data_IF_725097402053
#
_entry.id   IF_725097402053
#
_cell.length_a   1.000
_cell.length_b   1.000
_cell.length_c   1.000
_cell.angle_alpha   90.00
_cell.angle_beta   90.00
_cell.angle_gamma   90.00
#
_symmetry.space_group_name_H-M   'P 1'
#
loop_
_entity.id
_entity.type
_entity.pdbx_description
1 polymer ?
2 water ?
#
# COMPACT_ATOMS: atom_id res chain seq x y z
N UNK A 19 29.78 19.59 11.59
CA UNK A 19 30.64 19.03 10.51
C UNK A 19 29.89 17.96 9.74
N UNK A 20 30.49 17.52 8.64
CA UNK A 20 29.83 16.62 7.70
C UNK A 20 29.93 15.16 8.11
N UNK A 21 28.82 14.45 8.05
CA UNK A 21 28.85 13.02 8.34
C UNK A 21 28.69 12.18 7.06
N UNK A 22 29.75 11.43 6.73
CA UNK A 22 29.72 10.57 5.55
C UNK A 22 28.98 9.28 5.85
N UNK A 23 28.28 8.75 4.86
CA UNK A 23 27.50 7.52 5.03
C UNK A 23 27.65 6.59 3.83
N UNK A 24 27.88 5.31 4.11
CA UNK A 24 28.00 4.32 3.06
C UNK A 24 26.56 3.87 2.67
N UNK A 25 26.37 3.36 1.44
CA UNK A 25 25.01 2.91 1.07
C UNK A 25 24.52 1.69 1.87
N UNK A 26 23.20 1.60 2.00
CA UNK A 26 22.56 0.37 2.48
C UNK A 26 22.56 -0.61 1.29
N UNK A 27 23.20 -1.76 1.47
CA UNK A 27 23.22 -2.78 0.41
C UNK A 27 21.86 -3.49 0.32
N UNK A 28 21.23 -3.36 -0.85
CA UNK A 28 19.86 -3.82 -1.09
C UNK A 28 19.77 -5.03 -2.04
N UNK A 29 18.88 -5.96 -1.73
CA UNK A 29 18.54 -7.01 -2.69
C UNK A 29 17.05 -6.90 -3.08
N UNK A 30 16.73 -7.28 -4.30
CA UNK A 30 15.32 -7.30 -4.72
C UNK A 30 14.90 -8.69 -4.97
N UNK A 31 13.77 -9.07 -4.40
CA UNK A 31 13.19 -10.36 -4.66
C UNK A 31 11.86 -10.13 -5.36
N UNK A 32 11.72 -10.75 -6.52
CA UNK A 32 10.51 -10.67 -7.31
C UNK A 32 10.63 -9.86 -8.60
N UNK A 33 9.66 -10.04 -9.49
CA UNK A 33 9.65 -9.36 -10.79
C UNK A 33 8.23 -8.85 -11.11
N UNK A 34 8.10 -8.20 -12.25
CA UNK A 34 6.81 -7.71 -12.67
C UNK A 34 6.89 -6.26 -13.02
N UNK A 35 5.74 -5.74 -13.42
CA UNK A 35 5.55 -4.36 -13.81
C UNK A 35 6.03 -3.28 -12.80
N UNK A 36 5.61 -3.41 -11.54
CA UNK A 36 5.97 -2.52 -10.44
C UNK A 36 7.49 -2.55 -10.18
N UNK A 37 8.10 -3.73 -10.33
CA UNK A 37 9.55 -3.86 -10.22
C UNK A 37 10.29 -3.01 -11.28
N UNK A 38 9.89 -3.11 -12.56
CA UNK A 38 10.47 -2.29 -13.66
C UNK A 38 10.09 -0.81 -13.66
N UNK A 39 8.81 -0.50 -13.42
CA UNK A 39 8.32 0.90 -13.54
C UNK A 39 8.61 1.71 -12.28
N UNK A 40 8.65 1.05 -11.13
CA UNK A 40 8.75 1.78 -9.87
C UNK A 40 9.98 1.50 -9.03
N UNK A 41 10.20 0.21 -8.72
CA UNK A 41 11.28 -0.12 -7.79
C UNK A 41 12.64 0.22 -8.36
N UNK A 42 13.04 -0.48 -9.41
CA UNK A 42 14.35 -0.29 -9.99
C UNK A 42 14.69 1.19 -10.30
N UNK A 43 13.80 1.91 -11.02
CA UNK A 43 14.02 3.34 -11.23
C UNK A 43 14.20 4.17 -9.96
N UNK A 44 13.41 3.92 -8.92
CA UNK A 44 13.61 4.68 -7.69
C UNK A 44 14.91 4.29 -7.01
N UNK A 45 15.28 3.01 -7.08
CA UNK A 45 16.51 2.58 -6.44
C UNK A 45 17.69 3.22 -7.14
N UNK A 46 17.66 3.19 -8.49
CA UNK A 46 18.73 3.79 -9.31
C UNK A 46 19.02 5.25 -8.93
N UNK A 47 18.00 6.04 -8.58
CA UNK A 47 18.20 7.43 -8.15
C UNK A 47 18.61 7.59 -6.70
N UNK A 48 18.39 6.57 -5.87
CA UNK A 48 18.61 6.76 -4.42
C UNK A 48 20.01 6.39 -3.96
N UNK A 49 20.78 7.38 -3.49
CA UNK A 49 22.19 7.16 -3.18
C UNK A 49 22.42 6.46 -1.83
N UNK A 50 21.38 6.36 -1.00
CA UNK A 50 21.50 5.63 0.27
C UNK A 50 21.42 4.12 0.11
N UNK A 51 21.18 3.66 -1.10
CA UNK A 51 21.06 2.24 -1.41
C UNK A 51 22.03 1.83 -2.52
N UNK A 52 22.55 0.62 -2.42
CA UNK A 52 23.33 0.05 -3.48
C UNK A 52 22.64 -1.24 -3.81
N UNK A 53 22.26 -1.46 -5.07
CA UNK A 53 21.57 -2.70 -5.44
C UNK A 53 22.63 -3.73 -5.73
N UNK A 54 22.71 -4.72 -4.85
CA UNK A 54 23.79 -5.66 -4.88
C UNK A 54 23.38 -7.05 -5.41
N UNK A 55 22.09 -7.39 -5.34
CA UNK A 55 21.61 -8.70 -5.82
C UNK A 55 20.12 -8.75 -6.08
N UNK A 56 19.70 -9.73 -6.89
CA UNK A 56 18.28 -10.05 -7.15
C UNK A 56 18.05 -11.54 -6.97
N UNK A 57 16.84 -11.93 -6.64
CA UNK A 57 16.50 -13.33 -6.46
C UNK A 57 15.16 -13.49 -7.11
N UNK A 58 15.07 -14.44 -8.02
CA UNK A 58 13.86 -14.68 -8.77
C UNK A 58 14.12 -15.82 -9.72
N UNK A 59 13.11 -16.67 -9.92
CA UNK A 59 13.13 -17.64 -11.03
C UNK A 59 12.48 -16.98 -12.30
N UNK A 60 12.16 -15.69 -12.25
CA UNK A 60 11.49 -15.13 -13.44
C UNK A 60 12.23 -13.97 -14.08
N UNK A 61 13.50 -13.83 -13.76
CA UNK A 61 14.28 -12.73 -14.32
C UNK A 61 15.43 -12.18 -13.49
N UNK A 62 16.33 -11.53 -14.20
CA UNK A 62 17.52 -10.95 -13.64
C UNK A 62 17.62 -9.47 -14.01
N UNK A 63 18.65 -8.83 -13.48
CA UNK A 63 18.94 -7.44 -13.76
C UNK A 63 20.37 -7.40 -14.33
N UNK A 64 20.52 -6.84 -15.54
CA UNK A 64 21.83 -6.77 -16.20
C UNK A 64 22.91 -6.12 -15.32
N UNK A 65 24.04 -6.80 -15.18
CA UNK A 65 25.15 -6.35 -14.36
C UNK A 65 24.96 -6.40 -12.84
N UNK A 66 23.90 -7.08 -12.38
CA UNK A 66 23.70 -7.23 -10.95
C UNK A 66 23.75 -8.73 -10.67
N UNK A 67 24.50 -9.15 -9.65
CA UNK A 67 24.49 -10.56 -9.29
C UNK A 67 23.08 -11.12 -9.11
N UNK A 68 22.80 -12.25 -9.75
CA UNK A 68 21.48 -12.88 -9.74
C UNK A 68 21.49 -14.26 -9.06
N UNK A 69 20.34 -14.62 -8.47
CA UNK A 69 20.14 -15.91 -7.82
C UNK A 69 18.70 -16.31 -8.10
N UNK A 70 18.41 -17.60 -8.02
CA UNK A 70 17.08 -18.14 -8.27
C UNK A 70 16.25 -18.23 -7.00
N UNK A 71 16.90 -18.38 -5.84
CA UNK A 71 16.20 -18.37 -4.56
C UNK A 71 16.78 -17.38 -3.54
N UNK A 72 15.89 -16.88 -2.68
CA UNK A 72 16.28 -15.95 -1.64
C UNK A 72 17.32 -16.57 -0.73
N UNK A 73 17.20 -17.87 -0.42
CA UNK A 73 18.19 -18.57 0.42
C UNK A 73 19.53 -18.63 -0.26
N UNK A 74 19.54 -18.94 -1.57
CA UNK A 74 20.81 -18.92 -2.31
C UNK A 74 21.47 -17.53 -2.20
N UNK A 75 20.66 -16.49 -2.28
CA UNK A 75 21.23 -15.17 -2.32
C UNK A 75 21.75 -14.72 -0.96
N UNK A 76 21.00 -15.07 0.10
CA UNK A 76 21.40 -14.70 1.47
C UNK A 76 22.67 -15.41 1.87
N UNK A 77 22.83 -16.66 1.43
CA UNK A 77 24.09 -17.41 1.61
C UNK A 77 25.27 -16.70 0.94
N UNK A 78 25.13 -16.43 -0.36
CA UNK A 78 26.24 -15.95 -1.18
C UNK A 78 26.54 -14.45 -1.09
N UNK A 79 25.66 -13.66 -0.49
CA UNK A 79 25.88 -12.21 -0.47
C UNK A 79 25.82 -11.65 0.97
N UNK A 80 26.84 -11.94 1.79
CA UNK A 80 26.75 -11.59 3.21
C UNK A 80 26.74 -10.09 3.43
N UNK A 81 27.17 -9.32 2.44
CA UNK A 81 27.15 -7.85 2.59
C UNK A 81 25.74 -7.21 2.55
N UNK A 82 24.70 -8.00 2.21
CA UNK A 82 23.31 -7.51 2.14
C UNK A 82 22.87 -6.97 3.50
N UNK A 83 22.24 -5.80 3.50
CA UNK A 83 21.64 -5.17 4.70
C UNK A 83 20.09 -5.17 4.64
N UNK A 84 19.52 -5.11 3.44
CA UNK A 84 18.06 -5.00 3.31
C UNK A 84 17.56 -5.67 2.04
N UNK A 85 16.25 -5.94 2.01
CA UNK A 85 15.59 -6.64 0.94
C UNK A 85 14.24 -5.96 0.65
N UNK A 86 13.91 -5.75 -0.63
CA UNK A 86 12.58 -5.31 -1.07
C UNK A 86 11.88 -6.49 -1.69
N UNK A 87 10.69 -6.82 -1.18
CA UNK A 87 10.02 -8.05 -1.54
C UNK A 87 8.77 -7.70 -2.36
N UNK A 88 8.80 -8.02 -3.64
CA UNK A 88 7.92 -7.33 -4.57
C UNK A 88 6.86 -8.23 -5.15
N UNK A 89 6.98 -9.52 -4.87
CA UNK A 89 5.95 -10.51 -5.14
C UNK A 89 4.57 -10.13 -4.59
N UNK A 90 3.52 -10.85 -5.02
CA UNK A 90 2.17 -10.71 -4.43
C UNK A 90 2.17 -11.24 -2.98
N UNK A 91 1.16 -10.88 -2.15
CA UNK A 91 1.14 -11.32 -0.76
C UNK A 91 1.09 -12.84 -0.56
N UNK A 92 0.57 -13.57 -1.55
CA UNK A 92 0.45 -15.04 -1.46
C UNK A 92 1.77 -15.72 -1.08
N UNK A 93 2.81 -15.50 -1.91
CA UNK A 93 4.09 -16.20 -1.80
C UNK A 93 5.00 -15.58 -0.74
N UNK A 94 4.56 -14.47 -0.19
CA UNK A 94 5.49 -13.51 0.35
C UNK A 94 5.93 -13.69 1.81
N UNK A 95 5.11 -14.35 2.64
CA UNK A 95 5.46 -14.65 4.02
C UNK A 95 6.82 -15.34 4.17
N UNK A 96 6.98 -16.46 3.48
CA UNK A 96 8.13 -17.33 3.57
C UNK A 96 9.40 -16.54 3.26
N UNK A 97 9.34 -15.67 2.26
CA UNK A 97 10.50 -14.94 1.87
C UNK A 97 10.79 -13.86 2.89
N UNK A 98 9.74 -13.24 3.42
CA UNK A 98 9.97 -12.18 4.37
C UNK A 98 10.54 -12.78 5.64
N UNK A 99 10.09 -13.98 5.95
CA UNK A 99 10.50 -14.65 7.15
C UNK A 99 12.02 -14.96 7.13
N UNK A 100 12.53 -15.49 6.02
CA UNK A 100 13.94 -15.90 5.91
C UNK A 100 14.86 -14.70 5.93
N UNK A 101 14.41 -13.61 5.34
CA UNK A 101 15.13 -12.37 5.34
C UNK A 101 15.30 -11.82 6.77
N UNK A 102 14.23 -11.86 7.54
CA UNK A 102 14.26 -11.30 8.88
C UNK A 102 15.07 -12.21 9.80
N UNK A 103 14.94 -13.52 9.60
CA UNK A 103 15.74 -14.54 10.25
C UNK A 103 17.24 -14.32 9.98
N UNK A 104 17.58 -13.98 8.73
CA UNK A 104 18.92 -13.47 8.39
C UNK A 104 19.25 -12.12 9.01
N UNK A 105 18.28 -11.39 9.54
CA UNK A 105 18.61 -10.06 10.14
C UNK A 105 18.60 -8.89 9.13
N UNK A 106 18.01 -9.11 7.97
CA UNK A 106 17.90 -8.03 6.98
C UNK A 106 16.69 -7.17 7.21
N UNK A 107 16.81 -5.88 6.94
CA UNK A 107 15.60 -5.02 6.87
C UNK A 107 14.73 -5.42 5.69
N UNK A 108 13.44 -5.18 5.81
CA UNK A 108 12.50 -5.70 4.81
C UNK A 108 11.47 -4.70 4.36
N UNK A 109 11.43 -4.48 3.06
CA UNK A 109 10.50 -3.55 2.44
C UNK A 109 9.41 -4.44 1.83
N UNK A 110 8.21 -4.37 2.39
CA UNK A 110 7.10 -5.15 1.87
C UNK A 110 6.26 -4.35 0.86
N UNK A 111 5.95 -4.95 -0.29
CA UNK A 111 4.94 -4.39 -1.19
C UNK A 111 3.54 -4.38 -0.53
N UNK A 112 2.60 -3.66 -1.16
CA UNK A 112 1.23 -3.45 -0.62
C UNK A 112 0.33 -4.55 -1.19
N UNK A 113 -0.60 -5.11 -0.41
CA UNK A 113 -0.77 -5.02 1.04
C UNK A 113 0.35 -5.84 1.72
N UNK A 114 0.65 -5.58 3.00
CA UNK A 114 1.86 -6.24 3.57
C UNK A 114 1.80 -7.75 3.79
N UNK A 115 0.64 -8.39 3.61
CA UNK A 115 0.55 -9.86 3.77
C UNK A 115 -0.84 -10.27 3.36
N UNK A 116 -1.09 -11.58 3.25
CA UNK A 116 -2.41 -12.11 2.81
C UNK A 116 -3.41 -11.99 3.95
N UNK A 117 -2.89 -12.20 5.16
CA UNK A 117 -3.65 -12.11 6.40
C UNK A 117 -2.96 -11.13 7.36
N UNK A 118 -3.76 -10.64 8.28
CA UNK A 118 -3.28 -9.81 9.37
C UNK A 118 -2.38 -10.59 10.34
N UNK A 119 -2.72 -11.86 10.55
CA UNK A 119 -1.95 -12.71 11.45
C UNK A 119 -0.53 -12.91 10.95
N UNK A 120 -0.35 -13.16 9.64
CA UNK A 120 1.01 -13.33 9.12
C UNK A 120 1.82 -12.10 9.37
N UNK A 121 1.21 -10.95 9.07
CA UNK A 121 1.91 -9.70 9.26
C UNK A 121 2.30 -9.44 10.72
N UNK A 122 1.41 -9.75 11.66
CA UNK A 122 1.71 -9.52 13.09
C UNK A 122 2.84 -10.45 13.53
N UNK A 123 2.86 -11.65 12.98
CA UNK A 123 3.98 -12.54 13.12
C UNK A 123 5.31 -11.98 12.58
N UNK A 124 5.31 -11.52 11.32
CA UNK A 124 6.52 -10.93 10.75
C UNK A 124 6.99 -9.75 11.59
N UNK A 125 6.07 -8.90 12.01
CA UNK A 125 6.41 -7.76 12.86
C UNK A 125 7.15 -8.21 14.16
N UNK A 126 6.64 -9.23 14.84
CA UNK A 126 7.25 -9.74 16.09
C UNK A 126 8.67 -10.24 15.81
N UNK A 127 8.81 -11.06 14.77
CA UNK A 127 10.10 -11.52 14.28
C UNK A 127 11.09 -10.37 14.08
N UNK A 128 10.64 -9.30 13.45
CA UNK A 128 11.50 -8.17 13.12
C UNK A 128 12.02 -7.47 14.37
N UNK A 129 11.12 -7.19 15.31
CA UNK A 129 11.52 -6.56 16.57
C UNK A 129 12.57 -7.37 17.33
N UNK A 130 12.33 -8.68 17.41
CA UNK A 130 13.19 -9.66 18.00
C UNK A 130 14.59 -9.69 17.37
N UNK A 131 14.67 -9.37 16.08
CA UNK A 131 15.95 -9.40 15.36
C UNK A 131 16.59 -8.04 15.27
N UNK A 132 15.94 -7.02 15.82
CA UNK A 132 16.34 -5.64 15.57
C UNK A 132 16.28 -5.15 14.12
N UNK A 133 15.62 -5.91 13.23
CA UNK A 133 15.55 -5.51 11.81
C UNK A 133 14.31 -4.64 11.51
N UNK A 134 14.51 -3.57 10.73
CA UNK A 134 13.43 -2.68 10.28
C UNK A 134 12.52 -3.34 9.24
N UNK A 135 11.25 -3.47 9.59
CA UNK A 135 10.25 -3.97 8.67
C UNK A 135 9.37 -2.80 8.26
N UNK A 136 8.94 -2.79 6.99
CA UNK A 136 8.22 -1.66 6.38
C UNK A 136 7.06 -2.16 5.51
N UNK A 137 5.83 -1.83 5.90
CA UNK A 137 4.62 -2.02 5.05
C UNK A 137 4.52 -0.78 4.19
N UNK A 138 4.87 -0.90 2.92
CA UNK A 138 4.77 0.26 2.05
C UNK A 138 3.30 0.49 1.69
N UNK A 139 2.90 1.76 1.62
CA UNK A 139 1.58 2.14 1.08
C UNK A 139 1.82 3.25 0.08
N UNK A 140 2.00 2.91 -1.19
CA UNK A 140 2.43 3.95 -2.14
C UNK A 140 1.53 5.18 -2.14
N UNK A 141 0.22 4.96 -2.16
CA UNK A 141 -0.73 6.10 -2.30
C UNK A 141 -0.62 7.10 -1.17
N UNK A 142 -0.18 6.63 0.00
CA UNK A 142 0.00 7.50 1.13
C UNK A 142 1.08 8.54 0.82
N UNK A 143 1.87 8.27 -0.21
CA UNK A 143 2.98 9.16 -0.53
C UNK A 143 2.73 10.01 -1.79
N UNK A 144 1.51 9.93 -2.32
CA UNK A 144 1.04 10.78 -3.41
C UNK A 144 1.20 12.25 -3.01
N UNK A 145 1.42 13.14 -3.99
CA UNK A 145 2.05 14.45 -3.65
C UNK A 145 1.24 15.51 -2.85
N UNK A 146 -0.09 15.51 -2.96
CA UNK A 146 -0.88 16.37 -2.05
C UNK A 146 -1.30 15.73 -0.68
N UNK A 147 -0.76 14.57 -0.32
CA UNK A 147 -1.27 13.90 0.88
C UNK A 147 -1.01 14.67 2.18
N UNK A 148 0.22 15.17 2.38
CA UNK A 148 0.60 15.84 3.67
C UNK A 148 -0.05 17.22 3.87
N UNK A 149 -0.44 17.82 2.75
CA UNK A 149 -1.08 19.11 2.73
C UNK A 149 -2.56 18.94 3.12
N UNK A 150 -3.17 17.85 2.68
CA UNK A 150 -4.47 17.43 3.19
C UNK A 150 -4.40 17.16 4.70
N UNK A 151 -3.48 16.29 5.12
CA UNK A 151 -3.29 15.98 6.55
C UNK A 151 -3.15 17.25 7.42
N UNK A 152 -2.22 18.14 7.06
CA UNK A 152 -2.01 19.40 7.81
C UNK A 152 -3.24 20.32 7.82
N UNK A 153 -3.92 20.40 6.67
CA UNK A 153 -5.19 21.10 6.55
C UNK A 153 -6.19 20.59 7.58
N UNK A 154 -6.67 19.36 7.37
CA UNK A 154 -7.68 18.77 8.23
C UNK A 154 -7.37 18.93 9.72
N UNK A 155 -6.10 19.00 10.07
CA UNK A 155 -5.70 19.22 11.46
C UNK A 155 -6.11 20.63 11.96
N UNK A 156 -5.97 21.65 11.11
CA UNK A 156 -6.43 23.00 11.44
C UNK A 156 -7.72 23.23 10.65
N UNK A 157 -8.84 23.00 11.33
CA UNK A 157 -10.16 22.91 10.72
C UNK A 157 -11.04 21.98 11.59
N UNK A 158 -12.36 22.12 11.43
CA UNK A 158 -13.31 21.21 12.06
C UNK A 158 -14.05 20.48 10.94
N UNK A 159 -14.23 19.16 11.09
CA UNK A 159 -14.65 18.27 10.00
C UNK A 159 -16.08 17.78 10.17
N UNK A 160 -16.83 17.80 9.08
CA UNK A 160 -18.25 17.50 9.17
C UNK A 160 -18.63 16.11 8.69
N UNK A 161 -18.15 15.77 7.50
CA UNK A 161 -18.41 14.48 6.91
C UNK A 161 -17.25 14.14 5.95
N UNK A 162 -17.18 12.90 5.48
CA UNK A 162 -16.08 12.52 4.57
C UNK A 162 -16.65 11.53 3.61
N UNK A 163 -16.42 11.74 2.33
CA UNK A 163 -16.97 10.86 1.29
C UNK A 163 -15.78 10.38 0.45
N UNK A 164 -15.68 9.07 0.22
CA UNK A 164 -14.53 8.52 -0.52
C UNK A 164 -15.05 7.90 -1.78
N UNK A 165 -14.54 8.40 -2.91
CA UNK A 165 -15.00 7.89 -4.22
C UNK A 165 -13.84 7.35 -5.02
N UNK A 166 -13.94 6.07 -5.32
CA UNK A 166 -12.85 5.29 -5.85
C UNK A 166 -13.53 4.32 -6.78
N UNK A 167 -13.66 4.75 -8.02
CA UNK A 167 -14.49 4.05 -8.99
C UNK A 167 -13.70 4.04 -10.27
N UNK A 168 -13.49 2.86 -10.83
CA UNK A 168 -12.58 2.71 -11.93
C UNK A 168 -13.13 1.55 -12.68
N UNK A 169 -12.63 1.33 -13.88
CA UNK A 169 -13.07 0.31 -14.81
C UNK A 169 -12.08 -0.84 -14.74
N UNK A 170 -12.56 -2.04 -14.46
CA UNK A 170 -11.67 -3.17 -14.30
C UNK A 170 -10.98 -3.38 -15.62
N UNK A 171 -11.82 -3.66 -16.63
CA UNK A 171 -11.41 -3.93 -18.01
C UNK A 171 -10.18 -3.14 -18.44
N UNK A 172 -10.18 -1.84 -18.17
CA UNK A 172 -9.03 -1.00 -18.49
C UNK A 172 -7.76 -1.36 -17.69
N UNK A 173 -7.90 -1.55 -16.38
CA UNK A 173 -6.73 -1.71 -15.51
C UNK A 173 -6.32 -3.16 -15.20
N UNK A 174 -7.27 -4.09 -15.22
CA UNK A 174 -6.98 -5.49 -14.92
C UNK A 174 -7.48 -6.47 -15.98
N UNK A 175 -7.08 -6.23 -17.25
CA UNK A 175 -7.56 -7.06 -18.36
C UNK A 175 -7.29 -8.56 -18.19
N UNK A 176 -8.36 -9.35 -18.31
CA UNK A 176 -8.31 -10.83 -18.28
C UNK A 176 -7.63 -11.54 -17.08
N UNK A 177 -7.23 -10.77 -16.07
CA UNK A 177 -6.59 -11.31 -14.87
C UNK A 177 -7.53 -12.18 -14.02
N UNK A 178 -6.97 -13.29 -13.52
CA UNK A 178 -7.67 -14.29 -12.68
C UNK A 178 -7.49 -14.03 -11.17
N UNK A 179 -6.30 -13.58 -10.77
CA UNK A 179 -5.92 -13.49 -9.36
C UNK A 179 -6.89 -12.64 -8.53
N UNK A 180 -7.31 -11.51 -9.08
CA UNK A 180 -8.17 -10.57 -8.35
C UNK A 180 -9.46 -11.19 -7.84
N UNK A 181 -9.89 -12.28 -8.47
CA UNK A 181 -11.16 -12.91 -8.13
C UNK A 181 -11.03 -14.15 -7.24
N UNK A 182 -9.80 -14.64 -7.04
CA UNK A 182 -9.59 -15.74 -6.11
C UNK A 182 -10.16 -15.32 -4.73
N UNK A 183 -10.56 -16.30 -3.91
CA UNK A 183 -10.83 -16.03 -2.51
C UNK A 183 -9.51 -15.63 -1.87
N UNK A 184 -9.40 -14.39 -1.42
CA UNK A 184 -8.13 -13.90 -0.89
C UNK A 184 -7.54 -12.79 -1.72
N UNK A 185 -7.98 -12.68 -2.97
CA UNK A 185 -7.46 -11.69 -3.93
C UNK A 185 -7.91 -10.26 -3.67
N UNK A 186 -8.96 -10.13 -2.84
CA UNK A 186 -9.51 -8.86 -2.34
C UNK A 186 -10.53 -8.16 -3.25
N UNK A 187 -10.62 -8.56 -4.52
CA UNK A 187 -11.60 -7.97 -5.45
C UNK A 187 -11.35 -6.49 -5.54
N UNK A 188 -12.40 -5.65 -5.47
CA UNK A 188 -12.25 -4.17 -5.53
C UNK A 188 -11.46 -3.56 -4.39
N UNK A 189 -11.26 -4.35 -3.35
CA UNK A 189 -10.47 -3.86 -2.21
C UNK A 189 -8.98 -3.73 -2.55
N UNK A 190 -8.59 -4.43 -3.60
CA UNK A 190 -7.24 -4.32 -4.12
C UNK A 190 -6.89 -2.87 -4.50
N UNK A 191 -7.67 -2.22 -5.41
CA UNK A 191 -7.39 -0.78 -5.55
C UNK A 191 -7.93 0.05 -4.37
N UNK A 192 -8.89 -0.50 -3.65
CA UNK A 192 -9.59 0.23 -2.58
C UNK A 192 -8.78 0.49 -1.31
N UNK A 193 -7.84 -0.41 -1.02
CA UNK A 193 -6.97 -0.29 0.14
C UNK A 193 -6.08 0.96 0.02
N UNK A 194 -5.83 1.40 -1.21
CA UNK A 194 -5.08 2.64 -1.42
C UNK A 194 -5.78 3.89 -0.90
N UNK A 195 -7.08 3.98 -1.11
CA UNK A 195 -7.88 5.06 -0.55
C UNK A 195 -7.90 4.92 0.95
N UNK A 196 -8.17 3.71 1.42
CA UNK A 196 -8.02 3.44 2.85
C UNK A 196 -6.65 3.86 3.42
N UNK A 197 -5.56 3.60 2.71
CA UNK A 197 -4.24 3.97 3.20
C UNK A 197 -4.03 5.49 3.26
N UNK A 198 -4.80 6.25 2.48
CA UNK A 198 -4.81 7.73 2.56
C UNK A 198 -5.67 8.22 3.73
N UNK A 199 -6.90 7.75 3.76
CA UNK A 199 -7.87 8.16 4.78
C UNK A 199 -7.31 7.94 6.17
N UNK A 200 -6.77 6.77 6.36
CA UNK A 200 -6.16 6.39 7.60
C UNK A 200 -5.06 7.37 8.04
N UNK A 201 -4.37 7.96 7.07
CA UNK A 201 -3.30 8.89 7.35
C UNK A 201 -3.83 10.32 7.52
N UNK A 202 -4.89 10.65 6.78
CA UNK A 202 -5.41 12.02 6.55
C UNK A 202 -6.27 12.49 7.75
N UNK A 203 -7.20 11.64 8.17
CA UNK A 203 -8.12 11.91 9.28
C UNK A 203 -7.41 12.14 10.63
N UNK A 204 -7.99 12.98 11.50
CA UNK A 204 -7.32 13.28 12.77
C UNK A 204 -7.40 12.12 13.76
N UNK A 205 -8.51 11.40 13.73
CA UNK A 205 -8.78 10.32 14.67
C UNK A 205 -9.00 9.02 13.87
N UNK A 206 -8.67 7.87 14.45
CA UNK A 206 -8.95 6.57 13.78
C UNK A 206 -10.44 6.36 13.58
N UNK A 207 -10.81 5.70 12.50
CA UNK A 207 -12.22 5.35 12.32
C UNK A 207 -12.45 3.84 12.33
N UNK A 208 -13.71 3.43 12.37
CA UNK A 208 -14.01 2.02 12.28
C UNK A 208 -15.31 1.76 11.52
N UNK A 209 -15.39 0.60 10.91
CA UNK A 209 -16.53 0.26 10.10
C UNK A 209 -17.75 -0.01 10.97
N UNK A 210 -18.85 0.57 10.51
CA UNK A 210 -20.07 0.63 11.27
C UNK A 210 -21.08 -0.19 10.47
N UNK A 211 -20.99 -0.14 9.14
CA UNK A 211 -21.75 -1.04 8.28
C UNK A 211 -21.15 -1.15 6.89
N UNK A 212 -21.41 -2.25 6.21
CA UNK A 212 -20.81 -2.48 4.89
C UNK A 212 -21.67 -3.43 4.06
N UNK A 213 -21.72 -3.14 2.77
CA UNK A 213 -22.33 -4.04 1.81
C UNK A 213 -21.26 -4.47 0.82
N UNK A 214 -21.14 -5.77 0.58
CA UNK A 214 -20.19 -6.28 -0.39
C UNK A 214 -20.87 -6.95 -1.58
N UNK A 215 -20.61 -6.40 -2.75
CA UNK A 215 -21.22 -6.91 -4.00
C UNK A 215 -20.36 -7.91 -4.75
N UNK A 216 -20.78 -9.16 -4.72
CA UNK A 216 -20.10 -10.22 -5.43
C UNK A 216 -20.83 -10.54 -6.75
N UNK A 217 -20.06 -10.78 -7.83
CA UNK A 217 -20.57 -11.61 -8.93
C UNK A 217 -20.89 -13.06 -8.53
N UNK A 218 -21.78 -13.70 -9.30
CA UNK A 218 -21.87 -15.15 -9.38
C UNK A 218 -20.61 -15.60 -10.11
N UNK A 219 -19.65 -16.11 -9.34
CA UNK A 219 -18.26 -16.27 -9.79
C UNK A 219 -17.68 -14.91 -10.31
N UNK A 220 -16.66 -14.37 -9.61
CA UNK A 220 -15.88 -15.19 -8.67
C UNK A 220 -16.01 -14.87 -7.16
N UNK A 221 -15.09 -15.44 -6.37
CA UNK A 221 -15.16 -15.45 -4.92
C UNK A 221 -14.62 -14.15 -4.27
N UNK A 222 -14.76 -13.03 -4.98
CA UNK A 222 -14.22 -11.74 -4.56
C UNK A 222 -15.12 -10.62 -5.11
N UNK A 223 -15.24 -9.51 -4.38
CA UNK A 223 -16.29 -8.54 -4.70
C UNK A 223 -15.95 -7.54 -5.80
N UNK A 224 -16.99 -6.97 -6.43
CA UNK A 224 -16.83 -5.96 -7.49
C UNK A 224 -17.08 -4.53 -6.99
N UNK A 225 -17.87 -4.41 -5.94
CA UNK A 225 -18.16 -3.11 -5.37
C UNK A 225 -18.45 -3.21 -3.88
N UNK A 226 -18.36 -2.08 -3.21
CA UNK A 226 -18.54 -2.09 -1.78
C UNK A 226 -19.06 -0.75 -1.43
N UNK A 227 -19.97 -0.74 -0.46
CA UNK A 227 -20.44 0.48 0.15
C UNK A 227 -20.15 0.34 1.62
N UNK A 228 -19.40 1.28 2.19
CA UNK A 228 -18.91 1.17 3.54
C UNK A 228 -19.08 2.45 4.34
N UNK A 229 -19.59 2.33 5.55
CA UNK A 229 -19.67 3.46 6.47
C UNK A 229 -18.79 3.20 7.66
N UNK A 230 -18.15 4.27 8.12
CA UNK A 230 -17.27 4.27 9.26
C UNK A 230 -17.74 5.36 10.21
N UNK A 231 -17.25 5.32 11.46
CA UNK A 231 -17.38 6.43 12.41
C UNK A 231 -16.05 6.56 13.14
N UNK A 232 -15.73 7.75 13.66
CA UNK A 232 -14.75 7.86 14.73
C UNK A 232 -15.44 7.98 16.10
N UNK A 233 -14.65 8.18 17.16
CA UNK A 233 -15.18 8.29 18.52
C UNK A 233 -16.19 9.45 18.69
N UNK A 234 -15.92 10.58 18.02
CA UNK A 234 -16.82 11.76 18.01
C UNK A 234 -17.96 11.64 16.98
N UNK A 235 -18.11 10.44 16.40
CA UNK A 235 -19.20 10.14 15.47
C UNK A 235 -19.11 10.77 14.08
N UNK A 236 -17.94 11.29 13.72
CA UNK A 236 -17.72 11.80 12.37
C UNK A 236 -18.04 10.71 11.36
N UNK A 237 -18.98 10.99 10.41
CA UNK A 237 -19.35 9.99 9.40
C UNK A 237 -18.42 9.96 8.18
N UNK A 238 -18.14 8.75 7.70
CA UNK A 238 -17.27 8.53 6.55
C UNK A 238 -18.01 7.57 5.68
N UNK A 239 -18.21 7.97 4.43
CA UNK A 239 -18.85 7.10 3.48
C UNK A 239 -17.80 6.75 2.43
N UNK A 240 -17.73 5.48 2.08
CA UNK A 240 -16.81 5.02 1.03
C UNK A 240 -17.55 4.15 0.03
N UNK A 241 -17.37 4.45 -1.25
CA UNK A 241 -17.95 3.64 -2.32
C UNK A 241 -16.81 3.19 -3.21
N UNK A 242 -16.69 1.88 -3.43
CA UNK A 242 -15.64 1.37 -4.30
C UNK A 242 -16.33 0.65 -5.43
N UNK A 243 -15.98 1.03 -6.65
CA UNK A 243 -16.70 0.44 -7.75
C UNK A 243 -15.86 0.15 -8.97
N UNK A 244 -15.98 -1.07 -9.46
CA UNK A 244 -15.14 -1.57 -10.55
C UNK A 244 -15.93 -1.75 -11.83
N UNK A 245 -16.79 -0.77 -12.12
CA UNK A 245 -17.71 -0.84 -13.26
C UNK A 245 -17.83 0.56 -13.83
N UNK A 246 -17.25 1.51 -13.12
CA UNK A 246 -17.13 2.88 -13.59
C UNK A 246 -16.30 2.90 -14.89
N UNK A 247 -17.00 2.67 -16.01
CA UNK A 247 -16.44 2.65 -17.38
C UNK A 247 -16.23 4.06 -17.94
N UNK A 248 -16.92 5.05 -17.36
CA UNK A 248 -16.90 6.41 -17.82
C UNK A 248 -15.85 7.24 -17.11
N UNK A 249 -16.30 8.27 -16.40
CA UNK A 249 -15.40 9.15 -15.68
C UNK A 249 -14.63 8.41 -14.55
N UNK A 250 -13.30 8.50 -14.58
CA UNK A 250 -12.46 7.85 -13.59
C UNK A 250 -12.42 8.65 -12.31
N UNK A 251 -12.80 8.03 -11.19
CA UNK A 251 -12.75 8.76 -9.94
C UNK A 251 -11.93 8.13 -8.81
N UNK A 252 -10.96 8.89 -8.33
CA UNK A 252 -10.15 8.52 -7.16
C UNK A 252 -10.10 9.67 -6.18
N UNK A 253 -11.25 10.02 -5.61
CA UNK A 253 -11.30 11.19 -4.71
C UNK A 253 -11.73 10.90 -3.31
N UNK A 254 -11.37 11.82 -2.44
CA UNK A 254 -11.76 11.80 -1.07
C UNK A 254 -12.20 13.23 -0.81
N UNK A 255 -13.50 13.42 -0.67
CA UNK A 255 -14.02 14.75 -0.39
C UNK A 255 -14.38 14.88 1.09
N UNK A 256 -13.90 15.96 1.71
CA UNK A 256 -14.24 16.27 3.09
C UNK A 256 -14.98 17.61 3.25
N UNK A 257 -16.24 17.58 3.68
CA UNK A 257 -16.94 18.80 4.06
C UNK A 257 -16.35 19.31 5.37
N UNK A 258 -15.81 20.51 5.32
CA UNK A 258 -15.22 21.15 6.49
C UNK A 258 -15.90 22.48 6.75
N UNK A 259 -15.54 23.14 7.84
CA UNK A 259 -16.01 24.48 8.11
C UNK A 259 -14.83 25.41 7.83
N UNK A 260 -14.25 25.25 6.65
CA UNK A 260 -13.11 26.08 6.24
C UNK A 260 -12.61 25.89 4.80
N UNK A 261 -13.42 25.43 3.86
CA UNK A 261 -14.78 24.98 4.01
C UNK A 261 -15.06 24.09 2.81
N UNK A 262 -14.50 22.88 2.86
CA UNK A 262 -14.57 21.82 1.80
C UNK A 262 -13.27 21.54 1.04
N UNK A 263 -12.63 20.43 1.39
CA UNK A 263 -11.42 19.98 0.72
C UNK A 263 -11.73 18.84 -0.21
N UNK A 264 -11.11 18.87 -1.37
CA UNK A 264 -11.15 17.76 -2.31
C UNK A 264 -9.72 17.29 -2.56
N UNK A 265 -9.50 15.99 -2.36
CA UNK A 265 -8.23 15.36 -2.70
C UNK A 265 -8.55 14.38 -3.79
N UNK A 266 -8.02 14.64 -4.99
CA UNK A 266 -8.31 13.80 -6.15
C UNK A 266 -7.07 13.17 -6.78
N UNK A 267 -7.33 12.33 -7.76
CA UNK A 267 -6.29 11.69 -8.57
C UNK A 267 -5.37 10.84 -7.70
N UNK A 268 -5.97 10.06 -6.79
CA UNK A 268 -5.26 9.16 -5.87
C UNK A 268 -4.30 9.88 -4.94
N UNK A 269 -4.68 11.07 -4.48
CA UNK A 269 -3.87 11.85 -3.52
C UNK A 269 -2.95 12.88 -4.15
N UNK A 270 -3.06 13.00 -5.47
CA UNK A 270 -2.18 13.83 -6.28
C UNK A 270 -2.49 15.35 -6.24
N UNK A 271 -3.76 15.74 -6.27
CA UNK A 271 -4.17 17.17 -6.34
C UNK A 271 -5.14 17.63 -5.25
N UNK A 272 -4.90 18.83 -4.70
CA UNK A 272 -5.71 19.36 -3.59
C UNK A 272 -6.42 20.73 -3.83
N UNK A 273 -7.75 20.70 -3.87
CA UNK A 273 -8.57 21.92 -4.02
C UNK A 273 -9.41 22.35 -2.79
N UNK A 274 -8.83 23.26 -2.00
CA UNK A 274 -9.51 23.87 -0.83
C UNK A 274 -10.56 24.92 -1.25
N UNK A 275 -11.84 24.58 -1.08
CA UNK A 275 -12.98 25.40 -1.54
C UNK A 275 -13.09 25.34 -3.09
N UNK A 276 -12.02 25.75 -3.76
CA UNK A 276 -11.91 25.65 -5.21
C UNK A 276 -10.62 26.32 -5.63
N UNK A 277 -9.77 26.63 -4.65
CA UNK A 277 -8.46 27.28 -4.84
C UNK A 277 -7.31 26.32 -5.23
N UNK A 278 -7.65 25.23 -5.92
CA UNK A 278 -6.70 24.15 -6.27
C UNK A 278 -5.23 24.51 -6.08
N UNK A 279 -4.69 24.24 -4.90
CA UNK A 279 -3.26 24.49 -4.61
C UNK A 279 -2.30 23.50 -5.30
N UNK A 282 2.64 19.67 -6.96
CA UNK A 282 3.91 18.94 -7.10
C UNK A 282 3.68 17.67 -7.92
N UNK A 283 4.77 17.08 -8.48
CA UNK A 283 4.60 15.90 -9.35
C UNK A 283 4.80 14.53 -8.64
N UNK A 284 4.15 13.50 -9.16
CA UNK A 284 4.00 12.21 -8.46
C UNK A 284 5.35 11.56 -8.15
N UNK A 285 5.70 11.44 -6.86
CA UNK A 285 6.96 10.81 -6.43
C UNK A 285 6.74 9.73 -5.34
N UNK A 286 5.78 8.83 -5.57
CA UNK A 286 5.39 7.84 -4.57
C UNK A 286 6.54 6.89 -4.19
N UNK A 287 6.99 6.09 -5.15
CA UNK A 287 8.07 5.13 -4.85
C UNK A 287 9.38 5.80 -4.41
N UNK A 288 9.74 6.96 -5.01
CA UNK A 288 10.95 7.61 -4.46
C UNK A 288 10.82 7.99 -2.99
N UNK A 289 9.64 8.43 -2.56
CA UNK A 289 9.43 8.73 -1.12
C UNK A 289 9.37 7.46 -0.26
N UNK A 290 8.78 6.38 -0.76
CA UNK A 290 8.86 5.06 -0.09
C UNK A 290 10.30 4.69 0.26
N UNK A 291 11.19 4.79 -0.73
CA UNK A 291 12.62 4.50 -0.50
C UNK A 291 13.27 5.50 0.44
N UNK A 292 12.89 6.78 0.38
CA UNK A 292 13.33 7.74 1.41
C UNK A 292 12.87 7.27 2.79
N UNK A 293 11.61 6.86 2.90
CA UNK A 293 11.08 6.41 4.19
C UNK A 293 11.86 5.19 4.71
N UNK A 294 12.10 4.22 3.84
CA UNK A 294 12.83 2.99 4.14
C UNK A 294 14.27 3.35 4.63
N UNK A 295 15.00 4.16 3.87
CA UNK A 295 16.34 4.61 4.29
C UNK A 295 16.24 5.24 5.69
N UNK A 296 15.24 6.10 5.85
CA UNK A 296 15.01 6.82 7.12
C UNK A 296 14.81 5.95 8.34
N UNK A 297 13.94 4.94 8.25
CA UNK A 297 13.66 4.09 9.42
C UNK A 297 14.78 3.09 9.74
N UNK A 298 15.54 2.72 8.72
CA UNK A 298 16.70 1.87 8.91
C UNK A 298 17.73 2.62 9.78
N UNK A 299 18.00 3.87 9.41
CA UNK A 299 18.96 4.70 10.14
C UNK A 299 18.45 5.08 11.55
N UNK A 300 17.14 5.31 11.69
CA UNK A 300 16.54 5.43 13.03
C UNK A 300 16.44 4.09 13.85
N UNK A 301 16.66 2.93 13.21
CA UNK A 301 16.57 1.63 13.88
C UNK A 301 15.16 1.18 14.28
N UNK A 302 14.16 1.58 13.47
CA UNK A 302 12.75 1.34 13.82
C UNK A 302 12.04 0.60 12.70
N UNK A 303 10.83 0.09 12.99
CA UNK A 303 9.95 -0.40 11.98
C UNK A 303 8.82 0.59 11.67
N UNK A 304 8.16 0.42 10.51
CA UNK A 304 6.97 1.21 10.15
C UNK A 304 5.98 0.24 9.50
N UNK A 305 5.14 -0.36 10.34
CA UNK A 305 4.16 -1.35 9.90
C UNK A 305 2.78 -0.90 10.32
N UNK A 306 2.20 0.02 9.56
CA UNK A 306 0.85 0.42 9.84
C UNK A 306 -0.08 -0.53 9.11
N UNK A 307 -0.82 -1.38 9.86
CA UNK A 307 -1.76 -2.31 9.25
C UNK A 307 -3.20 -1.77 9.15
N UNK A 308 -3.42 -0.57 9.66
CA UNK A 308 -4.77 0.02 9.72
C UNK A 308 -5.57 -0.14 8.40
N UNK A 309 -4.96 0.05 7.18
CA UNK A 309 -5.78 -0.07 5.96
C UNK A 309 -6.18 -1.48 5.61
N UNK A 310 -5.33 -2.45 5.97
CA UNK A 310 -5.63 -3.85 5.76
C UNK A 310 -6.61 -4.35 6.83
N UNK A 311 -6.42 -3.85 8.03
CA UNK A 311 -7.39 -4.05 9.08
C UNK A 311 -8.80 -3.60 8.64
N UNK A 312 -8.92 -2.40 8.04
CA UNK A 312 -10.24 -1.98 7.53
C UNK A 312 -10.76 -2.94 6.50
N UNK A 313 -9.91 -3.42 5.62
CA UNK A 313 -10.37 -4.40 4.62
C UNK A 313 -10.98 -5.63 5.28
N UNK A 314 -10.26 -6.18 6.28
CA UNK A 314 -10.69 -7.40 6.93
C UNK A 314 -11.98 -7.23 7.71
N UNK A 315 -12.11 -6.10 8.40
CA UNK A 315 -13.34 -5.72 9.06
C UNK A 315 -14.50 -5.68 8.06
N UNK A 316 -14.29 -5.06 6.90
CA UNK A 316 -15.33 -4.96 5.88
C UNK A 316 -15.83 -6.31 5.45
N UNK A 317 -14.91 -7.29 5.35
CA UNK A 317 -15.26 -8.66 4.96
C UNK A 317 -15.94 -9.41 6.07
N UNK A 318 -15.58 -9.07 7.30
CA UNK A 318 -16.18 -9.71 8.44
C UNK A 318 -17.62 -9.15 8.72
N UNK A 319 -17.78 -7.83 8.58
CA UNK A 319 -19.07 -7.17 8.82
C UNK A 319 -20.00 -7.08 7.62
N UNK A 320 -19.51 -7.42 6.43
CA UNK A 320 -20.22 -7.03 5.22
C UNK A 320 -21.41 -7.91 4.87
N UNK A 321 -22.54 -7.27 4.54
CA UNK A 321 -23.68 -8.00 3.99
C UNK A 321 -23.30 -8.41 2.58
N UNK A 322 -23.23 -9.71 2.34
CA UNK A 322 -22.76 -10.25 1.05
C UNK A 322 -23.89 -10.29 0.02
N UNK A 323 -23.85 -9.33 -0.91
CA UNK A 323 -24.91 -9.12 -1.91
C UNK A 323 -24.50 -9.57 -3.33
N UNK A 324 -25.36 -10.36 -3.98
CA UNK A 324 -25.05 -10.90 -5.33
C UNK A 324 -25.68 -10.14 -6.50
N UNK A 325 -24.83 -9.73 -7.45
CA UNK A 325 -25.25 -8.80 -8.50
C UNK A 325 -25.42 -9.36 -9.94
N UNK A 326 -24.51 -10.25 -10.37
CA UNK A 326 -24.60 -10.95 -11.66
C UNK A 326 -23.42 -11.85 -11.87
N UNK A 327 -23.01 -12.00 -13.14
CA UNK A 327 -21.78 -12.70 -13.50
C UNK A 327 -20.80 -11.74 -14.16
N UNK A 328 -19.55 -12.16 -14.27
CA UNK A 328 -18.52 -11.32 -14.90
C UNK A 328 -17.63 -12.16 -15.82
N UNK A 329 -17.42 -11.67 -17.05
CA UNK A 329 -16.60 -12.36 -18.06
C UNK A 329 -15.56 -11.43 -18.71
#
# INVERSE_FOLDING_TARGET
XHHHHHHSSGVDLGTENLYFQSMSPINLAIVGVGKIVRDQHLPSIAKNANFKLVATASRHGTVEGVNSYTTIEAMLDAEPSIDAVSLCMPPQYRYEAAYKALVAGKHVFLEKPPGATLSEVADLEALANKQGASLFASWHSRYAPAVEAAKAFLASTTIKSVHVIWKEDVRHWHPNQDWIWQAGGLGVFDPGINALSIVTHILPRPVFITGAVLEFPENRDAPIAADIHFRDADGLPVHAEFDWRQTGKQSWDIVAETAAGQMVLSEGGAKLSIDGRLTFAEPEQEYPSLYRRFAEIIKAGKSDVDVAPLRHVADAFMLGKRKFVEAFHD
#
